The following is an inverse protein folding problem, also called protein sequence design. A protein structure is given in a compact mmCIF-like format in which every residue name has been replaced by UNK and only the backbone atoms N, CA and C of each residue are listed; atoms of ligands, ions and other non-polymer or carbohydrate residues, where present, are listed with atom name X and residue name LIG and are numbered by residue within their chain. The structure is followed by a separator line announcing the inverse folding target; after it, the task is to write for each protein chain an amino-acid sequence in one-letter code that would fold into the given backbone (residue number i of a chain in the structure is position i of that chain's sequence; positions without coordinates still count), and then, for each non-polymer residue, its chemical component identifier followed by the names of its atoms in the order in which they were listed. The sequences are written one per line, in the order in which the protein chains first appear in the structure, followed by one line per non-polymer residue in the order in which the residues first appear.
data_IF_160992880226
#
_entry.id   IF_160992880226
#
_cell.length_a   1.000
_cell.length_b   1.000
_cell.length_c   1.000
_cell.angle_alpha   90.00
_cell.angle_beta   90.00
_cell.angle_gamma   90.00
#
_symmetry.space_group_name_H-M   'P 1'
#
loop_
_entity.id
_entity.type
_entity.pdbx_description
1 polymer ?
#
# COMPACT_ATOMS: atom_id res chain seq x y z
N UNK A 1 2.97 -23.41 6.17
CA UNK A 1 3.18 -21.77 6.13
C UNK A 1 3.17 -21.56 7.34
N UNK A 2 4.01 -20.01 8.37
CA UNK A 2 3.06 -20.08 9.63
C UNK A 2 1.67 -19.28 9.37
N UNK A 3 1.27 -19.19 10.39
CA UNK A 3 -0.14 -19.05 10.33
C UNK A 3 -0.48 -17.22 10.41
N UNK A 4 0.87 -16.54 10.38
CA UNK A 4 0.86 -15.38 10.24
C UNK A 4 1.00 -15.02 8.22
N UNK A 5 1.89 -16.03 7.68
CA UNK A 5 1.78 -15.79 6.51
C UNK A 5 0.67 -16.42 6.10
N UNK A 6 -0.26 -16.89 6.37
CA UNK A 6 -1.53 -17.58 6.07
C UNK A 6 -2.27 -16.10 6.50
N UNK A 7 -2.80 -15.54 7.48
CA UNK A 7 -3.39 -14.41 7.59
C UNK A 7 -3.52 -13.13 6.39
N UNK A 8 -1.54 -13.24 6.32
CA UNK A 8 -1.26 -11.90 5.40
C UNK A 8 -1.86 -12.30 3.73
N UNK A 9 -1.79 -13.39 3.72
CA UNK A 9 -2.21 -13.61 2.25
C UNK A 9 -3.59 -13.36 1.73
N UNK A 10 -4.46 -13.97 3.06
CA UNK A 10 -6.01 -14.09 2.85
C UNK A 10 -6.25 -12.47 2.80
N UNK A 11 -5.83 -11.41 3.53
CA UNK A 11 -6.01 -10.12 3.06
C UNK A 11 -5.46 -9.71 2.06
N UNK A 12 -4.51 -9.92 1.65
CA UNK A 12 -3.87 -9.31 0.51
C UNK A 12 -4.54 -9.58 -0.37
N UNK A 13 -5.25 -11.20 -0.62
CA UNK A 13 -6.38 -11.42 -1.75
C UNK A 13 -7.18 -10.59 -1.70
N UNK A 14 -7.89 -10.84 -0.43
CA UNK A 14 -9.31 -9.70 0.01
C UNK A 14 -8.98 -8.60 -0.25
N UNK A 15 -8.28 -7.61 -0.75
CA UNK A 15 -8.16 -6.40 -1.17
C UNK A 15 -8.28 -5.63 -2.55
N UNK A 16 -7.30 -6.40 -2.88
CA UNK A 16 -6.94 -6.95 -4.21
C UNK A 16 -8.37 -7.31 -5.30
N UNK A 17 -9.13 -8.28 -4.78
CA UNK A 17 -10.25 -9.10 -5.68
C UNK A 17 -11.72 -7.74 -5.21
N UNK A 18 -11.48 -6.53 -4.10
CA UNK A 18 -11.94 -5.52 -4.00
C UNK A 18 -11.65 -4.58 -4.54
N UNK A 19 -10.64 -4.53 -5.12
CA UNK A 19 -9.68 -3.18 -5.74
C UNK A 19 -9.80 -1.82 -5.07
N UNK A 20 -9.55 -1.84 -3.56
CA UNK A 20 -9.90 -1.17 -2.62
C UNK A 20 -8.29 0.03 -2.43
N UNK A 21 -7.57 -0.45 -3.09
CA UNK A 21 -6.67 0.60 -3.62
C UNK A 21 -6.52 1.20 -4.71
N UNK A 22 -7.51 1.06 -5.98
CA UNK A 22 -7.93 1.56 -7.32
C UNK A 22 -8.83 2.75 -7.00
N UNK A 23 -8.22 3.77 -6.87
CA UNK A 23 -9.15 4.86 -6.69
C UNK A 23 -10.23 5.30 -8.10
N UNK A 24 -11.57 5.55 -7.73
CA UNK A 24 -12.25 6.19 -8.29
C UNK A 24 -12.74 7.59 -8.16
N UNK A 25 -12.27 8.51 -9.28
CA UNK A 25 -12.14 10.02 -9.07
C UNK A 25 -14.18 10.44 -8.61
N UNK A 26 -14.15 10.27 -7.48
CA UNK A 26 -15.84 11.29 -7.45
C UNK A 26 -15.13 12.99 -6.81
N UNK A 27 -16.11 13.55 -7.50
CA UNK A 27 -15.87 15.14 -7.32
C UNK A 27 -16.65 15.65 -5.74
N UNK A 28 -17.14 14.66 -5.79
CA UNK A 28 -17.50 14.64 -4.18
C UNK A 28 -17.22 15.05 -3.17
N UNK A 29 -16.03 13.75 -2.92
CA UNK A 29 -15.19 13.32 -2.03
C UNK A 29 -13.27 14.34 -2.61
N UNK A 30 -13.44 15.01 -1.40
CA UNK A 30 -11.94 15.17 -0.81
C UNK A 30 -10.54 15.00 -1.57
N UNK A 31 -10.39 15.01 -2.91
CA UNK A 31 -9.07 14.54 -3.56
C UNK A 31 -7.95 14.97 -2.51
N UNK A 32 -7.19 13.54 -2.07
CA UNK A 32 -5.91 13.08 -1.75
C UNK A 32 -5.03 12.47 -2.57
N UNK A 33 -3.96 13.04 -2.57
CA UNK A 33 -2.72 12.11 -3.42
C UNK A 33 -1.38 12.53 -2.60
N UNK A 34 -1.25 11.44 -2.17
CA UNK A 34 0.43 10.21 -1.33
C UNK A 34 1.11 9.57 -2.03
N UNK A 35 2.20 9.79 -2.25
CA UNK A 35 3.21 9.30 -2.85
C UNK A 35 4.45 9.74 -2.01
N UNK A 36 5.52 8.58 -2.57
CA UNK A 36 6.66 8.75 -2.09
C UNK A 36 7.90 8.32 -3.36
N UNK A 37 9.19 8.89 -3.54
CA UNK A 37 9.97 9.09 -4.23
C UNK A 37 10.17 7.11 -4.86
N UNK A 38 10.19 7.30 -6.35
CA UNK A 38 10.33 5.86 -7.17
C UNK A 38 11.80 5.25 -6.38
N UNK A 39 12.16 4.09 -6.31
CA UNK A 39 12.89 3.56 -5.65
C UNK A 39 13.72 2.86 -7.42
N UNK A 40 15.21 3.50 -7.30
CA UNK A 40 16.19 3.14 -8.22
C UNK A 40 16.00 1.56 -7.95
N UNK A 41 16.04 0.81 -9.24
CA UNK A 41 16.34 -0.94 -9.33
C UNK A 41 17.46 -1.26 -9.82
N UNK A 42 18.50 -0.92 -8.73
CA UNK A 42 19.69 -1.63 -9.11
C UNK A 42 19.98 -2.71 -7.89
N UNK A 43 19.33 -2.93 -6.98
CA UNK A 43 19.28 -3.79 -5.62
C UNK A 43 17.92 -4.26 -5.65
N UNK A 44 17.84 -5.29 -4.40
CA UNK A 44 16.55 -5.17 -3.58
C UNK A 44 16.74 -4.36 -2.92
N UNK A 45 15.14 -4.45 -2.23
CA UNK A 45 14.57 -3.22 -1.08
C UNK A 45 15.12 -3.98 0.32
N UNK A 46 16.05 -3.01 0.98
CA UNK A 46 16.20 -2.75 2.41
C UNK A 46 15.34 -1.88 3.53
N UNK A 47 15.62 -2.57 4.43
CA UNK A 47 14.54 -1.84 5.93
C UNK A 47 14.25 -0.22 5.14
N UNK A 48 15.11 0.86 4.85
CA UNK A 48 15.17 2.56 4.54
C UNK A 48 13.78 2.13 3.61
N UNK A 49 13.81 1.51 2.40
CA UNK A 49 12.60 1.52 1.90
C UNK A 49 11.15 1.02 1.95
N UNK A 50 10.86 0.06 3.58
CA UNK A 50 10.30 -0.52 4.26
C UNK A 50 9.66 0.75 4.93
N UNK A 51 10.50 1.43 5.70
CA UNK A 51 10.16 3.00 6.50
C UNK A 51 9.61 3.70 5.60
N UNK A 52 10.44 4.35 4.59
CA UNK A 52 9.38 5.50 3.73
C UNK A 52 7.94 4.90 3.10
N UNK A 53 7.92 3.57 2.78
CA UNK A 53 6.69 3.33 2.02
C UNK A 53 6.10 3.19 2.90
N UNK A 54 5.87 2.46 4.19
CA UNK A 54 5.02 2.25 5.26
C UNK A 54 3.92 3.60 5.53
N UNK A 55 4.98 4.68 5.67
CA UNK A 55 4.54 5.86 6.10
C UNK A 55 3.23 6.68 5.27
N UNK A 56 3.58 6.31 3.77
CA UNK A 56 2.85 6.46 3.20
C UNK A 56 1.39 5.61 3.15
N UNK A 57 1.42 4.68 3.26
CA UNK A 57 0.60 3.91 3.01
C UNK A 57 -0.27 3.76 4.58
N UNK A 58 0.26 3.68 5.75
CA UNK A 58 -0.50 4.61 6.83
C UNK A 58 -1.01 5.27 6.55
N UNK A 59 -0.51 6.51 6.09
CA UNK A 59 -1.34 7.67 5.91
C UNK A 59 -2.78 7.68 5.37
N UNK A 60 -2.41 7.27 3.90
CA UNK A 60 -3.27 6.87 3.01
C UNK A 60 -4.37 5.94 3.38
N UNK A 61 -4.53 4.86 4.31
CA UNK A 61 -5.04 4.17 4.64
C UNK A 61 -5.99 4.75 6.28
N UNK A 62 -5.68 6.11 6.79
CA UNK A 62 -5.97 6.90 7.63
C UNK A 62 -7.33 8.08 7.10
N UNK A 63 -6.83 7.92 6.10
CA UNK A 63 -7.15 9.20 5.06
C UNK A 63 -8.33 8.85 4.15
#
# INVERSE_FOLDING_TARGET
MSQLKQIEKKWQARWEAAHIFEADPDPKRKKLLVTFPYPYMNGPLHVGHTFTATRVDVYARFK
#
